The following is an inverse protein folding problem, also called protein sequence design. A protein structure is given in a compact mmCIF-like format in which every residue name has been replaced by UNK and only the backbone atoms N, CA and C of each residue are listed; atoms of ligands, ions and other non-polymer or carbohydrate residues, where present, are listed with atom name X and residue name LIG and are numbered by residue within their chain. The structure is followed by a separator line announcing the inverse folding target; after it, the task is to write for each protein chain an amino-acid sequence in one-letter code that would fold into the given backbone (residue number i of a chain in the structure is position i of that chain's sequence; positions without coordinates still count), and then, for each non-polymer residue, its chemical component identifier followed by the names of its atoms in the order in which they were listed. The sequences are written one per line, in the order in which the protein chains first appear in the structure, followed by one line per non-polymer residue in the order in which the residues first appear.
data_IF_208342526086
#
_entry.id   IF_208342526086
#
_cell.length_a   1.000
_cell.length_b   1.000
_cell.length_c   1.000
_cell.angle_alpha   90.00
_cell.angle_beta   90.00
_cell.angle_gamma   90.00
#
_symmetry.space_group_name_H-M   'P 1'
#
loop_
_entity.id
_entity.type
_entity.pdbx_description
1 polymer ?
#
# COMPACT_ATOMS: atom_id res chain seq x y z
N UNK A 1 -4.11 18.05 0.54
CA UNK A 1 -3.22 17.73 1.63
C UNK A 1 -1.68 17.10 1.44
N UNK A 2 -0.81 17.80 1.54
CA UNK A 2 0.47 17.04 1.16
C UNK A 2 0.90 16.42 2.19
N UNK A 3 0.58 15.33 2.16
CA UNK A 3 1.59 14.55 3.23
C UNK A 3 2.96 15.00 3.94
N UNK A 4 3.53 15.86 3.50
CA UNK A 4 4.81 16.26 3.91
C UNK A 4 4.91 17.09 5.26
N UNK A 5 3.76 17.19 6.46
CA UNK A 5 3.77 18.28 6.90
C UNK A 5 4.39 17.27 8.02
N UNK A 6 4.96 17.35 9.09
CA UNK A 6 5.48 17.03 10.48
C UNK A 6 5.25 17.71 11.41
N UNK A 7 4.33 17.23 12.99
CA UNK A 7 4.45 17.59 13.68
C UNK A 7 5.59 18.29 14.15
N UNK A 8 4.81 19.36 14.89
CA UNK A 8 5.94 20.29 16.14
C UNK A 8 5.91 20.37 17.40
N UNK A 9 6.59 20.38 18.52
CA UNK A 9 6.01 20.92 20.00
C UNK A 9 6.85 22.17 20.02
N UNK A 10 6.42 23.29 20.18
CA UNK A 10 6.91 23.91 20.68
C UNK A 10 8.50 24.82 19.78
N UNK A 11 7.91 24.99 18.76
CA UNK A 11 8.93 24.97 17.24
C UNK A 11 9.88 23.57 16.71
N UNK A 12 9.73 22.65 18.07
CA UNK A 12 11.00 21.39 17.65
C UNK A 12 10.01 20.62 16.83
N UNK A 13 10.61 20.14 15.94
CA UNK A 13 10.59 19.33 14.64
C UNK A 13 9.69 17.60 15.40
N UNK A 14 9.21 17.13 15.43
CA UNK A 14 9.13 15.50 15.80
C UNK A 14 9.69 14.97 14.68
N UNK A 15 10.53 13.62 15.21
CA UNK A 15 10.88 12.83 14.17
C UNK A 15 9.34 11.81 13.84
N UNK A 16 9.57 11.71 12.55
CA UNK A 16 8.20 10.77 12.11
C UNK A 16 8.04 9.62 12.87
N UNK A 17 9.05 9.21 12.86
CA UNK A 17 9.62 7.71 13.55
C UNK A 17 8.98 8.02 14.94
N UNK A 18 8.96 8.80 15.76
CA UNK A 18 8.35 9.45 16.76
C UNK A 18 7.15 9.48 17.39
N UNK A 19 6.40 10.18 16.33
CA UNK A 19 5.03 10.74 16.16
C UNK A 19 4.06 9.88 16.63
N UNK A 20 4.09 8.75 16.79
CA UNK A 20 3.11 8.19 17.12
C UNK A 20 2.97 7.63 18.60
N UNK A 21 4.02 8.21 19.49
CA UNK A 21 4.11 8.10 20.95
C UNK A 21 3.95 9.29 21.49
N UNK A 22 2.96 10.42 20.66
CA UNK A 22 3.06 11.29 20.98
C UNK A 22 1.65 11.64 21.42
N UNK A 23 1.25 12.54 22.51
CA UNK A 23 -0.64 12.61 22.24
C UNK A 23 -0.35 13.81 21.72
N UNK A 24 -1.54 14.11 21.31
CA UNK A 24 -2.39 15.52 21.06
C UNK A 24 -2.17 16.50 21.49
N UNK A 25 -2.36 16.08 22.98
CA UNK A 25 -2.52 17.12 23.92
C UNK A 25 -0.81 17.75 24.17
N UNK A 26 0.30 16.98 23.87
CA UNK A 26 1.41 17.58 24.36
C UNK A 26 2.04 18.29 22.87
N UNK A 27 1.48 17.98 22.06
CA UNK A 27 1.97 18.74 20.68
C UNK A 27 0.86 20.80 20.71
N UNK A 28 -0.29 20.10 21.21
CA UNK A 28 -1.04 21.66 20.83
C UNK A 28 -0.71 22.68 22.15
N UNK A 29 -0.06 23.72 21.12
CA UNK A 29 -0.45 25.29 22.41
C UNK A 29 -1.56 25.73 22.20
N UNK A 30 -1.75 26.55 23.49
CA UNK A 30 -2.72 27.35 24.08
C UNK A 30 -2.71 28.38 23.61
N UNK A 31 -3.06 29.28 23.01
CA UNK A 31 -3.27 30.85 23.20
C UNK A 31 -4.02 31.52 23.48
N UNK A 32 -4.42 32.10 24.53
CA UNK A 32 -5.81 32.24 24.93
C UNK A 32 -6.57 31.66 25.05
N UNK A 33 -7.81 31.60 24.23
CA UNK A 33 -9.01 30.20 23.84
C UNK A 33 -8.44 29.79 22.77
N UNK A 34 -7.43 29.78 22.04
CA UNK A 34 -7.32 29.40 20.99
C UNK A 34 -6.70 28.08 20.76
N UNK A 35 -6.58 26.47 20.34
CA UNK A 35 -5.39 25.35 19.96
C UNK A 35 -4.74 25.78 19.23
N UNK A 36 -3.59 25.59 19.25
CA UNK A 36 -2.63 26.10 17.50
C UNK A 36 -2.32 24.06 17.46
N UNK A 37 -1.97 24.18 16.70
CA UNK A 37 -1.12 22.78 16.15
C UNK A 37 -0.25 23.15 15.08
N UNK A 38 0.93 23.34 15.38
CA UNK A 38 1.78 23.26 14.50
C UNK A 38 2.56 22.23 13.86
N UNK A 39 2.78 22.44 12.12
CA UNK A 39 3.25 22.07 11.23
C UNK A 39 3.83 22.21 10.41
N UNK A 40 5.59 21.61 10.50
CA UNK A 40 6.33 21.91 9.74
C UNK A 40 6.31 21.16 8.33
N UNK A 41 6.54 21.76 7.36
CA UNK A 41 6.89 20.93 6.20
C UNK A 41 8.06 20.59 5.43
N UNK A 42 8.48 19.35 5.52
CA UNK A 42 9.30 18.16 5.08
C UNK A 42 9.40 17.94 3.65
N UNK A 43 10.57 18.30 2.87
CA UNK A 43 10.67 18.40 1.43
C UNK A 43 10.69 16.90 1.10
N UNK A 44 10.33 15.97 1.47
CA UNK A 44 10.40 14.14 1.12
C UNK A 44 9.91 13.22 2.33
N UNK A 45 8.70 12.37 1.93
CA UNK A 45 8.41 11.20 2.58
C UNK A 45 9.47 10.35 3.02
N UNK A 46 9.64 10.07 4.32
CA UNK A 46 10.76 9.06 4.72
C UNK A 46 10.52 7.26 4.07
N UNK A 47 11.34 7.37 3.20
CA UNK A 47 10.63 5.98 2.53
C UNK A 47 10.91 5.04 3.36
N UNK A 48 12.02 5.00 4.60
CA UNK A 48 12.09 3.97 5.28
C UNK A 48 10.95 3.78 6.43
N UNK A 49 10.27 4.92 7.14
CA UNK A 49 9.04 4.92 7.78
C UNK A 49 7.49 3.87 6.31
N UNK A 50 8.04 4.59 5.59
CA UNK A 50 6.91 3.96 4.60
C UNK A 50 7.03 2.06 4.70
N UNK A 51 8.21 1.46 4.35
CA UNK A 51 8.43 0.60 4.16
C UNK A 51 8.34 -0.33 5.55
N UNK A 52 8.38 0.66 6.57
CA UNK A 52 8.29 -0.72 7.74
C UNK A 52 6.94 -0.66 8.28
N UNK A 53 6.17 0.93 8.21
CA UNK A 53 4.60 0.86 8.60
C UNK A 53 3.82 0.51 7.55
N UNK A 54 4.05 0.23 6.28
CA UNK A 54 3.04 -0.82 4.96
C UNK A 54 3.70 -2.41 5.34
N UNK A 55 4.63 -2.65 5.60
CA UNK A 55 5.62 -3.93 5.89
C UNK A 55 5.88 -4.21 4.48
N UNK A 56 6.46 -3.69 3.71
CA UNK A 56 6.31 -3.65 2.26
C UNK A 56 7.60 -4.90 2.01
N UNK A 57 8.82 -5.38 3.18
CA UNK A 57 9.44 -6.09 3.32
C UNK A 57 8.75 -7.73 3.71
N UNK A 58 7.59 -7.67 4.08
CA UNK A 58 6.95 -8.66 4.30
C UNK A 58 6.41 -9.20 2.87
N UNK A 59 6.11 -10.78 2.97
CA UNK A 59 5.59 -11.85 1.70
C UNK A 59 4.01 -11.31 2.08
N UNK A 60 3.02 -11.69 1.06
CA UNK A 60 1.39 -11.52 1.48
C UNK A 60 0.97 -12.40 0.85
N UNK A 61 -0.62 -12.82 1.76
CA UNK A 61 -1.22 -14.16 0.85
C UNK A 61 -2.62 -13.48 0.93
N UNK A 62 -3.22 -13.56 -0.50
CA UNK A 62 -4.35 -12.86 -1.23
C UNK A 62 -5.49 -13.66 -0.69
N UNK A 63 -6.37 -14.02 -0.05
CA UNK A 63 -7.39 -14.81 0.14
C UNK A 63 -8.63 -14.07 0.18
N UNK A 64 -9.85 -14.67 -0.19
CA UNK A 64 -11.48 -14.05 -0.14
C UNK A 64 -11.59 -13.40 0.91
N UNK A 65 -10.83 -13.58 1.85
CA UNK A 65 -11.55 -12.93 3.11
C UNK A 65 -10.24 -11.48 3.39
N UNK A 66 -9.48 -11.65 2.43
CA UNK A 66 -8.39 -9.92 2.35
C UNK A 66 -7.27 -10.67 2.54
N UNK A 67 -6.10 -9.48 2.90
CA UNK A 67 -4.72 -9.97 2.12
C UNK A 67 -3.95 -10.23 3.71
N UNK A 68 -3.66 -11.55 3.80
CA UNK A 68 -2.76 -11.70 5.00
C UNK A 68 -1.53 -11.59 4.86
N UNK A 69 -0.45 -10.87 5.55
CA UNK A 69 1.01 -10.01 6.17
C UNK A 69 1.90 -11.55 6.58
N UNK A 70 2.86 -12.01 6.10
CA UNK A 70 3.51 -12.93 6.50
C UNK A 70 4.39 -12.11 7.96
N UNK A 71 4.48 -13.52 8.85
CA UNK A 71 4.72 -13.08 10.22
C UNK A 71 6.27 -12.25 10.00
N UNK A 72 7.25 -12.73 8.77
CA UNK A 72 8.85 -12.52 8.60
C UNK A 72 8.94 -12.13 7.31
N UNK A 73 9.48 -11.42 7.42
CA UNK A 73 10.26 -10.16 6.41
C UNK A 73 10.24 -11.41 4.97
N UNK A 74 10.21 -11.60 4.01
CA UNK A 74 11.16 -12.10 3.02
C UNK A 74 11.95 -11.49 2.36
N UNK A 75 12.28 -10.48 2.01
CA UNK A 75 13.57 -9.72 1.47
C UNK A 75 13.74 -8.27 2.25
N UNK A 76 14.53 -7.91 2.72
CA UNK A 76 15.14 -6.65 2.84
C UNK A 76 15.31 -5.60 1.20
N UNK A 77 14.58 -4.18 1.67
CA UNK A 77 14.62 -3.37 0.85
C UNK A 77 15.74 -2.29 0.57
N UNK A 78 16.96 -2.45 -0.06
CA UNK A 78 18.54 -1.68 0.33
C UNK A 78 18.09 0.09 0.47
N UNK A 79 19.32 0.56 0.93
CA UNK A 79 19.11 1.96 0.43
C UNK A 79 19.14 2.31 -0.92
N UNK A 80 18.76 3.53 -1.49
CA UNK A 80 18.71 3.81 -2.50
C UNK A 80 17.35 3.44 -3.90
N UNK A 81 16.52 3.28 -2.87
CA UNK A 81 15.22 2.80 -3.62
C UNK A 81 14.88 4.52 -4.09
N UNK A 82 14.01 4.44 -5.52
CA UNK A 82 13.78 5.75 -5.86
C UNK A 82 12.38 6.00 -5.41
N UNK A 83 12.04 6.81 -4.42
CA UNK A 83 10.35 7.54 -4.29
C UNK A 83 10.27 8.41 -5.32
N UNK A 84 9.17 8.14 -5.73
CA UNK A 84 8.62 9.44 -6.52
C UNK A 84 7.01 9.65 -5.82
N UNK A 85 7.14 11.27 -6.14
CA UNK A 85 5.86 11.51 -5.58
C UNK A 85 4.55 12.28 -6.71
N UNK A 86 3.37 11.91 -6.59
CA UNK A 86 2.36 12.13 -7.43
C UNK A 86 2.07 13.10 -6.58
N UNK A 87 1.24 14.12 -8.18
CA UNK A 87 0.90 15.56 -7.53
C UNK A 87 -0.91 15.46 -7.91
N UNK A 88 -1.13 15.83 -8.98
CA UNK A 88 -2.64 16.03 -8.90
C UNK A 88 -2.82 15.08 -10.01
N UNK A 89 -1.50 14.34 -10.96
CA UNK A 89 -1.97 13.37 -11.77
C UNK A 89 -1.74 11.83 -11.17
N UNK A 90 -1.85 11.85 -9.46
CA UNK A 90 -2.53 10.53 -9.36
C UNK A 90 -3.40 9.99 -8.76
N UNK A 91 -4.36 10.78 -8.83
CA UNK A 91 -5.81 10.57 -9.06
C UNK A 91 -5.88 10.23 -10.56
N UNK A 92 -7.30 8.98 -10.15
CA UNK A 92 -7.71 8.80 -10.97
C UNK A 92 -8.99 8.01 -11.04
N UNK A 93 -9.64 7.13 -12.35
CA UNK A 93 -10.97 6.58 -11.97
C UNK A 93 -10.82 4.99 -12.90
N UNK A 94 -11.00 3.79 -12.12
CA UNK A 94 -11.30 2.40 -12.88
C UNK A 94 -12.20 2.21 -12.72
N UNK A 95 -12.63 0.72 -13.83
CA UNK A 95 -13.55 0.34 -13.82
C UNK A 95 -12.97 -1.07 -13.83
N UNK A 96 -13.79 -2.15 -13.29
CA UNK A 96 -13.16 -3.60 -13.85
C UNK A 96 -14.96 -4.54 -14.06
N UNK A 97 -14.60 -5.44 -14.40
CA UNK A 97 -15.58 -6.13 -14.75
C UNK A 97 -15.14 -7.83 -14.63
N UNK A 98 -16.28 -8.10 -13.83
CA UNK A 98 -16.09 -9.95 -13.27
C UNK A 98 -17.60 -10.41 -13.00
N UNK A 99 -16.98 -11.82 -12.69
CA UNK A 99 -18.51 -12.86 -12.40
C UNK A 99 -18.13 -12.44 -10.76
N UNK A 100 -19.62 -13.38 -10.54
CA UNK A 100 -20.06 -12.73 -9.51
C UNK A 100 -19.31 -13.80 -8.02
N UNK A 101 -18.86 -14.87 -8.43
CA UNK A 101 -17.55 -16.01 -7.83
C UNK A 101 -16.19 -14.82 -7.03
N UNK A 102 -16.00 -14.41 -8.27
CA UNK A 102 -14.79 -13.23 -7.86
C UNK A 102 -14.81 -12.10 -7.12
N UNK A 103 -16.00 -11.63 -6.87
CA UNK A 103 -16.08 -10.49 -5.94
C UNK A 103 -15.47 -10.05 -5.00
N UNK A 104 -15.42 -10.62 -3.76
CA UNK A 104 -14.66 -10.39 -2.50
C UNK A 104 -12.85 -10.49 -2.95
N UNK A 105 -12.52 -11.38 -3.81
CA UNK A 105 -10.81 -11.40 -4.48
C UNK A 105 -10.90 -10.03 -5.15
N UNK A 106 -11.67 -9.53 -5.88
CA UNK A 106 -11.20 -8.55 -6.56
C UNK A 106 -11.44 -7.29 -6.09
N UNK A 107 -12.30 -7.07 -5.12
CA UNK A 107 -12.21 -6.02 -4.14
C UNK A 107 -11.11 -5.58 -3.48
N UNK A 108 -10.24 -6.80 -3.09
CA UNK A 108 -9.26 -7.43 -1.97
C UNK A 108 -7.99 -6.66 -2.93
N UNK A 109 -7.65 -7.31 -4.21
CA UNK A 109 -7.17 -6.71 -4.90
C UNK A 109 -6.81 -5.18 -5.84
N UNK A 110 -8.13 -4.69 -5.66
CA UNK A 110 -8.02 -3.30 -5.98
C UNK A 110 -7.65 -2.70 -5.12
N UNK A 111 -7.87 -2.60 -3.71
CA UNK A 111 -7.45 -2.52 -2.52
C UNK A 111 -5.96 -2.18 -2.28
N UNK A 112 -5.17 -3.26 -3.17
CA UNK A 112 -3.75 -3.30 -3.51
C UNK A 112 -3.09 -2.27 -3.86
N UNK A 113 -3.60 -1.89 -5.27
CA UNK A 113 -2.86 -1.13 -6.29
C UNK A 113 -4.02 -1.18 -7.56
N UNK A 114 -4.05 0.10 -8.40
CA UNK A 114 -4.76 0.44 -9.53
C UNK A 114 -4.17 -0.97 -10.57
N UNK A 115 -2.58 -0.99 -10.37
CA UNK A 115 -1.75 -1.23 -11.57
C UNK A 115 -1.67 -2.76 -11.34
N UNK A 116 -1.85 -3.40 -10.83
CA UNK A 116 -2.50 -5.30 -10.70
C UNK A 116 -2.93 -5.24 -12.04
N UNK A 117 -2.53 -6.31 -12.31
CA UNK A 117 -3.30 -7.65 -13.07
C UNK A 117 -4.46 -8.31 -12.29
N UNK A 118 -5.35 -7.53 -12.32
CA UNK A 118 -6.85 -8.18 -11.17
C UNK A 118 -7.37 -9.48 -11.63
N UNK A 119 -7.15 -9.52 -12.93
CA UNK A 119 -7.69 -10.61 -13.52
C UNK A 119 -6.99 -12.38 -13.24
N UNK A 120 -5.85 -12.16 -13.73
CA UNK A 120 -4.85 -13.47 -13.62
C UNK A 120 -4.73 -13.36 -11.90
N UNK A 121 -4.30 -12.57 -11.09
CA UNK A 121 -4.84 -13.00 -9.66
C UNK A 121 -5.93 -13.48 -9.61
N UNK A 122 -6.75 -12.76 -9.34
CA UNK A 122 -8.78 -13.46 -9.12
C UNK A 122 -7.86 -15.01 -9.88
N UNK A 123 -7.84 -15.09 -10.70
CA UNK A 123 -8.21 -16.80 -11.60
C UNK A 123 -7.49 -17.48 -10.54
N UNK A 124 -6.16 -16.95 -10.29
CA UNK A 124 -5.27 -17.80 -9.85
C UNK A 124 -5.54 -18.26 -8.26
N UNK A 125 -5.98 -17.10 -7.50
CA UNK A 125 -6.45 -17.42 -6.32
C UNK A 125 -7.65 -18.43 -6.35
N UNK A 126 -8.36 -18.07 -7.28
CA UNK A 126 -9.74 -18.95 -7.45
C UNK A 126 -9.00 -20.26 -7.81
N UNK A 127 -8.41 -20.75 -8.73
CA UNK A 127 -7.73 -22.40 -9.10
C UNK A 127 -6.76 -23.08 -8.02
N UNK A 128 -6.32 -22.52 -6.93
CA UNK A 128 -6.27 -23.20 -5.51
C UNK A 128 -7.66 -23.36 -4.28
N UNK A 129 -8.51 -22.30 -4.29
CA UNK A 129 -9.85 -22.71 -4.08
C UNK A 129 -10.73 -23.57 -4.17
N UNK A 130 -10.70 -24.13 -5.44
CA UNK A 130 -11.62 -24.65 -6.35
C UNK A 130 -11.46 -26.20 -5.68
N UNK A 131 -10.72 -26.16 -4.66
CA UNK A 131 -10.72 -27.93 -4.45
C UNK A 131 -11.19 -28.38 -3.52
N UNK A 132 -12.16 -27.63 -3.17
CA UNK A 132 -13.47 -28.04 -1.50
C UNK A 132 -15.21 -27.75 -2.15
N UNK A 133 -15.02 -27.68 -3.40
CA UNK A 133 -17.11 -27.28 -4.01
C UNK A 133 -16.96 -28.06 -5.25
N UNK A 134 -18.04 -29.05 -4.40
CA UNK A 134 -18.62 -30.30 -5.65
C UNK A 134 -19.45 -29.47 -6.90
N UNK A 135 -19.18 -29.91 -7.56
CA UNK A 135 -19.61 -29.48 -8.75
C UNK A 135 -21.40 -29.17 -9.13
N UNK A 136 -21.14 -27.63 -8.75
CA UNK A 136 -22.48 -26.89 -9.63
C UNK A 136 -22.99 -26.53 -10.98
N UNK A 137 -22.79 -27.25 -11.64
CA UNK A 137 -23.24 -26.75 -13.09
C UNK A 137 -24.61 -25.97 -13.07
N UNK A 138 -24.73 -24.51 -13.43
CA UNK A 138 -26.31 -24.07 -13.17
C UNK A 138 -26.33 -22.77 -12.27
N UNK A 139 -24.98 -21.64 -12.33
CA UNK A 139 -24.88 -20.15 -12.12
C UNK A 139 -25.01 -19.92 -13.10
N UNK A 140 -25.82 -18.77 -13.39
CA UNK A 140 -25.83 -17.96 -14.62
C UNK A 140 -24.81 -17.02 -14.26
N UNK A 141 -24.00 -16.93 -15.14
CA UNK A 141 -22.63 -16.17 -14.61
C UNK A 141 -23.49 -14.69 -15.28
N UNK A 142 -23.73 -13.84 -13.88
CA UNK A 142 -23.92 -12.32 -13.69
C UNK A 142 -22.38 -11.79 -13.69
N UNK A 143 -22.70 -11.33 -14.86
CA UNK A 143 -21.00 -10.35 -15.15
C UNK A 143 -21.76 -9.34 -13.81
N UNK A 144 -20.61 -8.91 -12.97
CA UNK A 144 -20.70 -7.48 -12.16
C UNK A 144 -20.00 -6.26 -12.78
N UNK A 145 -19.65 -5.26 -12.29
CA UNK A 145 -19.12 -3.89 -12.57
C UNK A 145 -18.66 -3.66 -11.24
N UNK A 146 -17.36 -3.31 -10.59
CA UNK A 146 -17.03 -2.26 -9.80
C UNK A 146 -16.30 -1.04 -10.29
N UNK A 147 -16.77 0.09 -9.74
CA UNK A 147 -16.01 1.36 -10.34
C UNK A 147 -15.11 1.45 -9.06
N UNK A 148 -14.03 2.13 -9.61
CA UNK A 148 -13.23 2.55 -8.39
C UNK A 148 -12.41 3.97 -8.58
N UNK A 149 -12.14 4.51 -7.43
CA UNK A 149 -11.16 6.23 -7.48
C UNK A 149 -9.80 5.84 -6.58
N UNK A 150 -8.65 5.95 -7.07
CA UNK A 150 -7.09 5.96 -6.69
C UNK A 150 -6.78 7.32 -6.45
N UNK A 151 -6.35 7.18 -5.45
CA UNK A 151 -5.25 8.70 -4.88
C UNK A 151 -3.72 8.24 -4.98
N UNK A 152 -2.91 8.09 -5.87
CA UNK A 152 -1.65 7.58 -5.70
C UNK A 152 -1.08 9.05 -5.33
N UNK A 153 -0.10 8.65 -3.69
CA UNK A 153 0.85 9.79 -3.47
C UNK A 153 1.98 9.30 -3.60
N UNK A 154 2.30 8.52 -3.78
CA UNK A 154 3.88 8.31 -3.76
C UNK A 154 4.17 6.86 -4.63
N UNK A 155 5.03 6.62 -5.42
CA UNK A 155 5.33 5.35 -5.73
C UNK A 155 6.95 4.67 -5.55
N UNK A 156 7.16 3.67 -5.32
CA UNK A 156 8.28 2.91 -4.86
C UNK A 156 8.77 2.39 -5.55
N UNK A 157 9.63 3.04 -6.78
CA UNK A 157 10.30 1.84 -7.20
C UNK A 157 11.52 0.87 -6.88
N UNK A 158 10.88 -0.63 -7.01
CA UNK A 158 11.83 -1.53 -6.48
C UNK A 158 12.98 -2.44 -7.63
N UNK A 159 13.20 -1.71 -8.67
CA UNK A 159 13.33 -2.18 -9.81
C UNK A 159 13.54 -1.15 -10.45
N UNK A 160 14.44 -1.01 -11.19
CA UNK A 160 15.15 -0.45 -13.10
C UNK A 160 14.01 -0.88 -13.98
N UNK A 161 13.93 -0.64 -14.96
CA UNK A 161 12.98 -1.04 -16.26
C UNK A 161 13.89 -2.32 -16.47
N UNK A 162 13.43 -3.70 -16.49
CA UNK A 162 13.68 -5.17 -16.93
C UNK A 162 14.44 -5.25 -18.06
N UNK A 163 14.78 -4.58 -18.79
CA UNK A 163 16.01 -4.50 -19.99
C UNK A 163 17.55 -4.22 -19.30
N UNK A 164 17.52 -4.15 -18.34
CA UNK A 164 19.35 -4.06 -17.87
C UNK A 164 18.81 -4.78 -16.89
N UNK A 165 18.95 -6.04 -16.77
CA UNK A 165 19.04 -7.05 -15.66
C UNK A 165 20.79 -6.75 -15.56
N UNK A 166 21.07 -5.63 -14.92
CA UNK A 166 22.68 -5.58 -14.25
C UNK A 166 21.99 -6.05 -12.42
N UNK A 167 22.39 -6.47 -11.62
CA UNK A 167 22.43 -6.81 -10.60
C UNK A 167 22.20 -6.15 -9.57
N UNK A 168 21.63 -5.05 -9.58
CA UNK A 168 21.70 -4.32 -8.30
C UNK A 168 20.48 -4.43 -7.91
N UNK A 169 19.80 -5.35 -7.47
CA UNK A 169 18.43 -5.56 -7.07
C UNK A 169 18.32 -4.99 -5.25
N UNK A 170 17.64 -3.90 -5.46
CA UNK A 170 17.32 -3.53 -4.15
C UNK A 170 16.44 -4.15 -2.93
N UNK A 171 16.59 -5.44 -4.11
CA UNK A 171 15.96 -6.47 -2.69
C UNK A 171 17.01 -7.61 -2.43
N UNK A 172 17.31 -8.11 -1.25
CA UNK A 172 17.70 -9.16 -0.70
C UNK A 172 17.04 -10.13 0.02
N UNK A 173 17.17 -11.36 -0.69
CA UNK A 173 15.92 -12.06 0.23
C UNK A 173 16.71 -12.25 1.76
N UNK A 174 15.95 -12.81 2.80
CA UNK A 174 16.21 -12.93 4.42
C UNK A 174 16.72 -14.24 4.12
N UNK A 175 17.88 -14.62 5.11
CA UNK A 175 18.82 -16.28 5.16
C UNK A 175 17.26 -17.15 5.26
N UNK A 176 15.93 -16.50 5.81
CA UNK A 176 14.81 -18.05 5.62
C UNK A 176 14.25 -18.47 4.51
N UNK A 177 14.61 -17.75 3.44
CA UNK A 177 13.91 -18.07 2.18
C UNK A 177 15.21 -17.80 0.80
#
# INVERSE_FOLDING_TARGET
MKDIHLFAAKRNVIAREEEKDWKLDDIIETSGNDKILCLVKSSTPNVRFLIDHHKLEYGRTITPNGVEVASEKSFDIEEGCKLKEFGAEGYGKGKYEYNSNESEIIKTLLSLSSDIDVQNFANFALSFGKTKSTSSSNSTEISSMCNFTFYNKVSLKLFEDLEQINYDHYLKPTEKF
#
